data_IF_950061271725
#
_entry.id   IF_950061271725
#
_cell.length_a   1.000
_cell.length_b   1.000
_cell.length_c   1.000
_cell.angle_alpha   90.00
_cell.angle_beta   90.00
_cell.angle_gamma   90.00
#
_symmetry.space_group_name_H-M   'P 1'
#
loop_
_entity.id
_entity.type
_entity.pdbx_description
1 polymer ?
#
# COMPACT_ATOMS: atom_id res chain seq x y z
N UNK A 1 -24.58 -11.66 17.55
CA UNK A 1 -23.13 -11.83 17.28
C UNK A 1 -22.61 -11.96 16.12
N UNK A 2 -21.80 -11.30 15.86
CA UNK A 2 -21.00 -11.75 14.33
C UNK A 2 -20.38 -12.60 14.29
N UNK A 3 -20.37 -14.31 13.62
CA UNK A 3 -19.51 -15.41 14.00
C UNK A 3 -18.41 -14.60 13.12
N UNK A 4 -17.35 -14.46 13.65
CA UNK A 4 -15.91 -14.27 13.06
C UNK A 4 -15.36 -15.08 12.73
N UNK A 5 -15.37 -15.80 11.27
CA UNK A 5 -14.50 -16.95 10.90
C UNK A 5 -13.19 -16.49 10.99
N UNK A 6 -12.10 -17.23 10.82
CA UNK A 6 -10.29 -17.36 10.39
C UNK A 6 -10.46 -17.67 9.11
N UNK A 7 -10.08 -17.00 8.41
CA UNK A 7 -9.07 -17.00 6.71
C UNK A 7 -7.52 -17.29 7.00
N UNK A 8 -6.82 -18.30 6.08
CA UNK A 8 -5.94 -17.93 5.89
C UNK A 8 -5.42 -17.50 4.98
N UNK A 9 -4.26 -16.43 4.64
CA UNK A 9 -3.92 -15.25 3.69
C UNK A 9 -2.67 -15.90 3.56
N UNK A 10 -2.31 -16.38 2.71
CA UNK A 10 -0.89 -16.27 1.83
C UNK A 10 -0.65 -14.54 1.57
N UNK A 11 0.50 -14.11 1.95
CA UNK A 11 0.91 -13.03 1.37
C UNK A 11 2.67 -13.13 0.87
N UNK A 12 2.49 -12.86 -0.20
CA UNK A 12 4.05 -13.15 -0.62
C UNK A 12 4.84 -11.81 -0.23
N UNK A 13 5.95 -11.68 0.65
CA UNK A 13 6.87 -10.83 1.21
C UNK A 13 8.05 -11.02 0.61
N UNK A 14 8.67 -9.72 0.25
CA UNK A 14 10.02 -9.49 0.02
C UNK A 14 10.56 -8.34 0.62
N UNK A 15 12.04 -8.52 1.20
CA UNK A 15 13.05 -7.35 1.83
C UNK A 15 14.29 -7.59 0.89
N UNK A 16 14.45 -6.25 0.04
CA UNK A 16 15.61 -6.15 -0.70
C UNK A 16 16.95 -5.91 0.36
N UNK A 17 16.99 -6.04 1.88
CA UNK A 17 17.96 -5.80 2.16
C UNK A 17 18.29 -6.69 3.26
N UNK A 18 17.20 -7.93 3.08
CA UNK A 18 17.34 -8.73 4.52
C UNK A 18 17.14 -10.40 3.22
N UNK A 19 16.05 -10.37 1.95
CA UNK A 19 15.47 -11.54 1.10
C UNK A 19 16.00 -11.52 -0.18
N UNK A 20 16.93 -12.48 -0.51
CA UNK A 20 17.33 -12.75 -1.97
C UNK A 20 16.52 -13.01 -2.87
N UNK A 21 15.35 -13.48 -2.38
CA UNK A 21 13.96 -13.91 -3.01
C UNK A 21 13.12 -13.88 -2.21
N UNK A 22 11.78 -13.09 -2.52
CA UNK A 22 10.41 -13.42 -2.29
C UNK A 22 9.80 -14.50 -2.00
N UNK A 23 9.45 -14.46 -0.09
CA UNK A 23 8.76 -15.75 0.45
C UNK A 23 7.57 -15.56 0.93
N UNK A 24 6.51 -16.49 0.91
CA UNK A 24 5.06 -16.88 1.44
C UNK A 24 5.34 -16.95 2.65
N UNK A 25 4.64 -15.78 3.08
CA UNK A 25 4.18 -16.16 4.64
C UNK A 25 2.76 -16.37 4.93
N UNK A 26 2.19 -16.95 5.74
CA UNK A 26 0.75 -17.31 5.89
C UNK A 26 0.52 -16.88 7.02
N UNK A 27 -0.53 -15.98 7.46
CA UNK A 27 -1.52 -15.21 8.38
C UNK A 27 -3.08 -15.85 8.42
N UNK A 28 -3.20 -15.87 9.58
CA UNK A 28 -4.84 -16.23 10.27
C UNK A 28 -5.49 -14.88 10.28
N UNK A 29 -6.46 -14.32 9.65
CA UNK A 29 -7.57 -13.47 9.83
C UNK A 29 -8.87 -13.55 10.50
N UNK A 30 -9.22 -12.88 11.04
CA UNK A 30 -10.52 -13.00 11.74
C UNK A 30 -11.12 -12.34 10.83
N UNK A 31 -12.26 -12.46 9.98
CA UNK A 31 -13.31 -12.04 8.61
C UNK A 31 -14.59 -12.17 9.09
N UNK A 32 -15.29 -11.12 8.84
CA UNK A 32 -16.77 -11.33 9.17
C UNK A 32 -17.29 -10.65 7.28
N UNK A 33 -18.51 -10.70 6.94
CA UNK A 33 -19.11 -10.33 5.70
C UNK A 33 -19.11 -9.08 5.21
N UNK A 34 -18.61 -7.87 5.87
CA UNK A 34 -17.58 -6.88 5.06
C UNK A 34 -16.40 -6.58 5.15
N UNK A 35 -15.66 -7.52 5.98
CA UNK A 35 -14.51 -7.33 6.07
C UNK A 35 -14.05 -7.57 4.24
N UNK A 36 -13.16 -6.67 3.89
CA UNK A 36 -12.28 -6.25 2.88
C UNK A 36 -10.75 -6.95 2.78
N UNK A 37 -9.99 -6.92 2.16
CA UNK A 37 -8.78 -7.62 1.85
C UNK A 37 -7.79 -6.22 2.54
N UNK A 38 -8.51 -5.26 1.89
CA UNK A 38 -7.88 -3.66 2.54
C UNK A 38 -8.05 -4.16 4.58
N UNK A 39 -8.66 -4.33 4.71
CA UNK A 39 -9.28 -3.97 6.40
C UNK A 39 -8.47 -5.59 7.10
N UNK A 40 -8.15 -6.86 6.44
CA UNK A 40 -7.52 -7.76 6.84
C UNK A 40 -5.80 -7.53 6.93
N UNK A 41 -5.34 -6.83 5.84
CA UNK A 41 -4.02 -6.51 5.39
C UNK A 41 -4.01 -5.40 6.76
N UNK A 42 -4.82 -4.71 7.19
CA UNK A 42 -4.85 -3.58 8.38
C UNK A 42 -4.56 -4.53 9.77
N UNK A 43 -5.43 -5.49 10.03
CA UNK A 43 -5.30 -6.51 10.91
C UNK A 43 -4.26 -7.13 11.04
N UNK A 44 -3.30 -7.96 9.70
CA UNK A 44 -2.32 -8.14 10.06
C UNK A 44 -1.15 -7.38 10.25
N UNK A 45 -1.10 -6.16 9.47
CA UNK A 45 -0.42 -5.03 9.98
C UNK A 45 -0.21 -4.72 11.97
N UNK A 46 -1.43 -4.82 12.43
CA UNK A 46 -1.29 -3.90 13.54
C UNK A 46 -0.88 -4.99 14.63
N UNK A 47 -1.34 -6.67 14.49
CA UNK A 47 -1.57 -7.54 15.27
C UNK A 47 -0.69 -8.60 15.09
N UNK A 48 0.01 -8.97 13.98
CA UNK A 48 0.76 -9.98 14.00
C UNK A 48 2.22 -9.51 12.47
N UNK A 49 2.15 -8.82 11.53
CA UNK A 49 3.14 -8.33 11.27
C UNK A 49 3.63 -6.87 11.29
N UNK A 50 3.95 -6.15 11.93
CA UNK A 50 3.60 -4.44 12.11
C UNK A 50 5.01 -4.31 11.34
N UNK A 51 6.22 -4.85 10.52
CA UNK A 51 7.05 -4.65 9.31
C UNK A 51 6.24 -5.02 8.01
N UNK A 52 5.34 -4.80 8.28
CA UNK A 52 4.10 -5.60 6.48
C UNK A 52 3.90 -3.90 6.06
N UNK A 53 4.17 -3.74 5.04
CA UNK A 53 3.89 -2.78 4.49
C UNK A 53 3.14 -2.71 2.92
N UNK A 54 1.92 -1.96 2.98
CA UNK A 54 0.95 -1.80 1.38
C UNK A 54 0.72 -0.40 1.32
N UNK A 55 0.42 -0.10 -0.15
CA UNK A 55 -0.19 0.89 -0.43
C UNK A 55 -1.85 1.01 -0.10
N UNK A 56 -1.78 2.09 0.37
CA UNK A 56 -3.46 2.63 0.38
C UNK A 56 -3.86 4.20 0.39
N UNK A 57 -5.02 4.49 -0.14
CA UNK A 57 -5.11 5.89 -0.07
C UNK A 57 -6.70 5.89 0.45
N UNK A 58 -7.54 6.19 -0.85
CA UNK A 58 -8.84 6.14 -1.14
C UNK A 58 -10.20 5.36 -0.24
N UNK A 59 -9.59 3.88 -0.34
CA UNK A 59 -10.47 3.16 0.11
C UNK A 59 -11.86 2.93 -0.75
N UNK A 60 -12.32 4.10 -1.54
CA UNK A 60 -13.66 3.77 -2.59
C UNK A 60 -13.22 3.36 -4.00
N UNK A 61 -11.89 2.48 -3.97
CA UNK A 61 -12.01 2.08 -5.13
C UNK A 61 -11.82 3.32 -6.11
N UNK A 62 -11.35 4.05 -5.79
CA UNK A 62 -11.30 5.61 -6.73
C UNK A 62 -9.84 5.59 -7.77
N UNK A 63 -9.13 5.44 -6.70
CA UNK A 63 -7.65 6.38 -6.89
C UNK A 63 -6.58 5.05 -7.11
N UNK A 64 -7.54 3.66 -7.06
CA UNK A 64 -6.15 2.44 -7.98
C UNK A 64 -4.99 2.46 -6.95
N UNK A 65 -4.63 2.66 -5.64
CA UNK A 65 -3.55 2.43 -5.26
C UNK A 65 -3.25 1.52 -4.58
N UNK A 66 -4.42 0.48 -4.14
CA UNK A 66 -4.83 -0.46 -3.46
C UNK A 66 -4.70 -1.89 -4.46
N UNK A 67 -3.98 -1.60 -5.65
CA UNK A 67 -3.89 -2.61 -6.40
C UNK A 67 -3.08 -3.63 -6.52
N UNK A 68 -3.43 -4.87 -6.47
CA UNK A 68 -2.53 -5.89 -5.93
C UNK A 68 -2.79 -7.72 -6.81
N UNK A 69 -1.91 -8.34 -6.68
CA UNK A 69 -2.30 -9.49 -6.98
C UNK A 69 -3.18 -10.52 -6.38
N UNK A 70 -4.56 -10.77 -6.43
CA UNK A 70 -5.33 -11.86 -5.68
C UNK A 70 -5.55 -12.88 -6.36
N UNK A 71 -4.88 -14.61 -5.93
CA UNK A 71 -4.95 -15.56 -6.88
C UNK A 71 -4.57 -15.60 -8.28
N UNK A 72 -3.71 -14.58 -8.03
CA UNK A 72 -2.98 -14.40 -10.18
C UNK A 72 -4.04 -13.88 -10.66
N UNK A 73 -4.97 -13.01 -10.22
CA UNK A 73 -5.36 -11.96 -10.91
C UNK A 73 -5.59 -10.55 -10.78
N UNK A 74 -5.30 -9.63 -11.06
CA UNK A 74 -5.22 -8.39 -10.82
C UNK A 74 -6.68 -7.87 -10.14
N UNK A 75 -6.50 -7.14 -9.16
CA UNK A 75 -7.89 -6.91 -7.95
C UNK A 75 -6.94 -5.79 -7.06
N UNK A 76 -8.11 -4.83 -7.14
CA UNK A 76 -8.17 -3.68 -5.90
C UNK A 76 -8.47 -4.68 -4.72
N UNK A 77 -7.55 -4.59 -3.50
CA UNK A 77 -7.96 -4.91 -2.37
C UNK A 77 -9.09 -4.24 -1.47
N UNK A 78 -9.27 -2.76 -1.64
CA UNK A 78 -10.35 -2.45 -1.51
C UNK A 78 -11.69 -2.40 -1.58
N UNK A 79 -11.88 -3.28 -2.60
CA UNK A 79 -13.09 -3.65 -3.23
C UNK A 79 -13.01 -5.30 -3.53
N UNK A 80 -11.97 -5.86 -2.44
CA UNK A 80 -12.24 -7.42 -2.45
C UNK A 80 -12.35 -8.03 -1.37
N UNK A 81 -13.73 -8.95 -1.21
CA UNK A 81 -13.88 -9.13 0.11
C UNK A 81 -13.64 -10.41 0.21
N UNK A 82 -13.04 -10.80 1.69
CA UNK A 82 -12.77 -12.24 2.01
C UNK A 82 -13.77 -13.06 1.96
N UNK A 83 -15.13 -13.09 2.39
CA UNK A 83 -16.28 -14.24 1.98
C UNK A 83 -16.14 -14.34 0.55
N UNK A 84 -15.71 -14.09 -0.76
CA UNK A 84 -15.48 -14.90 -1.36
C UNK A 84 -14.15 -15.58 -2.18
N UNK A 85 -13.38 -16.05 -1.01
CA UNK A 85 -12.03 -16.67 -1.38
C UNK A 85 -12.21 -17.63 0.06
N UNK A 86 -13.05 -18.18 0.13
CA UNK A 86 -13.09 -19.34 1.37
C UNK A 86 -12.35 -20.50 0.90
N UNK A 87 -11.67 -21.04 -0.09
CA UNK A 87 -11.01 -21.62 -0.25
C UNK A 87 -9.67 -21.53 -0.06
N UNK A 88 -9.01 -20.41 0.14
CA UNK A 88 -7.78 -19.58 0.17
C UNK A 88 -7.64 -18.52 -0.77
N UNK A 89 -7.11 -17.79 -0.25
CA UNK A 89 -5.88 -16.48 -0.81
C UNK A 89 -4.58 -16.21 -0.73
N UNK A 90 -4.26 -16.12 -1.94
CA UNK A 90 -2.85 -15.93 -2.12
C UNK A 90 -2.97 -13.95 -2.38
N UNK A 91 -2.11 -13.77 -1.77
CA UNK A 91 -1.71 -11.89 -2.08
C UNK A 91 -0.42 -11.76 -2.76
N UNK A 92 -0.48 -11.21 -3.69
CA UNK A 92 1.33 -10.99 -4.09
C UNK A 92 1.02 -9.86 -4.32
N UNK A 93 2.46 -9.29 -4.72
CA UNK A 93 2.75 -7.32 -5.64
C UNK A 93 2.54 -7.64 -6.96
N UNK A 94 2.48 -6.50 -7.55
CA UNK A 94 2.09 -6.58 -8.87
C UNK A 94 2.96 -6.99 -9.81
N UNK A 95 3.30 -7.97 -10.64
CA UNK A 95 3.77 -8.48 -10.89
C UNK A 95 5.07 -7.27 -12.27
N UNK A 96 4.49 -6.14 -12.38
CA UNK A 96 5.28 -5.57 -13.56
C UNK A 96 5.48 -3.89 -12.81
N UNK A 97 5.61 -3.96 -11.60
CA UNK A 97 6.11 -2.80 -11.01
C UNK A 97 7.31 -2.93 -9.97
N UNK A 98 8.38 -2.38 -9.83
CA UNK A 98 8.99 -2.85 -9.03
C UNK A 98 8.46 -2.88 -7.64
N UNK A 99 8.81 -3.93 -6.92
CA UNK A 99 8.31 -4.82 -5.78
C UNK A 99 8.06 -3.98 -4.45
N UNK A 100 8.21 -2.69 -4.25
CA UNK A 100 7.58 -1.84 -3.21
C UNK A 100 5.95 -1.96 -2.63
N UNK A 101 5.48 -2.40 -3.34
CA UNK A 101 4.25 -2.94 -3.08
C UNK A 101 3.38 -4.12 -1.77
N UNK A 102 4.97 -4.54 -1.48
CA UNK A 102 4.22 -5.78 0.12
C UNK A 102 5.92 -5.84 0.39
N UNK A 103 6.79 -4.78 0.70
CA UNK A 103 7.75 -4.63 1.44
C UNK A 103 7.68 -5.01 3.01
N UNK A 104 8.42 -5.74 3.44
CA UNK A 104 8.79 -6.29 4.87
C UNK A 104 9.14 -4.95 5.17
N UNK A 105 9.26 -4.01 5.83
CA UNK A 105 9.82 -2.16 5.91
C UNK A 105 10.91 -2.67 7.38
N UNK A 106 12.10 -2.98 6.92
CA UNK A 106 13.19 -3.15 8.07
C UNK A 106 12.93 -1.70 8.24
N UNK A 107 13.42 -1.52 9.59
CA UNK A 107 13.31 0.68 10.21
C UNK A 107 14.39 1.07 9.03
N UNK A 108 13.34 1.92 8.57
CA UNK A 108 14.38 3.04 7.25
C UNK A 108 12.72 4.03 6.78
N UNK A 109 13.53 5.50 7.40
CA UNK A 109 12.95 6.77 7.40
C UNK A 109 11.72 6.76 6.34
N UNK A 110 10.82 7.57 6.66
CA UNK A 110 9.55 7.85 5.57
C UNK A 110 9.83 9.33 4.77
N UNK A 111 10.62 8.49 3.44
CA UNK A 111 11.11 9.57 2.43
C UNK A 111 9.59 9.76 1.81
N UNK A 112 8.63 10.58 1.92
CA UNK A 112 7.50 11.41 0.85
C UNK A 112 7.96 11.55 -0.53
N UNK A 113 9.05 11.62 -0.62
CA UNK A 113 9.89 12.27 -1.92
C UNK A 113 10.58 11.26 -2.69
N UNK A 114 9.71 10.34 -3.34
CA UNK A 114 10.20 9.98 -5.12
C UNK A 114 9.46 10.90 -5.52
N UNK A 115 9.27 12.40 -5.87
CA UNK A 115 9.40 13.78 -6.92
C UNK A 115 10.15 13.58 -7.71
N UNK A 116 10.60 12.67 -8.21
CA UNK A 116 11.29 12.90 -9.34
C UNK A 116 11.76 14.10 -9.96
N UNK A 117 12.99 14.51 -10.40
CA UNK A 117 13.52 16.14 -10.60
C UNK A 117 12.39 16.80 -11.76
N UNK A 118 11.96 17.80 -11.58
CA UNK A 118 11.23 18.38 -13.03
C UNK A 118 11.23 19.44 -12.65
N UNK A 119 12.22 20.69 -12.68
CA UNK A 119 12.25 22.06 -13.06
C UNK A 119 11.77 23.07 -11.89
N UNK A 120 12.39 23.46 -10.95
CA UNK A 120 12.70 25.17 -10.59
C UNK A 120 11.95 25.66 -11.38
N UNK A 121 10.67 26.30 -10.99
CA UNK A 121 10.37 27.58 -10.92
C UNK A 121 9.79 28.39 -9.92
N UNK A 122 10.64 28.69 -9.35
CA UNK A 122 10.52 29.88 -8.49
C UNK A 122 9.57 31.15 -8.94
N UNK A 123 8.73 31.51 -8.51
CA UNK A 123 7.61 32.56 -8.85
C UNK A 123 8.31 33.52 -8.04
N UNK A 124 9.06 34.29 -8.72
CA UNK A 124 9.56 35.60 -7.59
C UNK A 124 8.59 36.73 -8.35
N UNK A 125 7.22 36.42 -6.97
CA UNK A 125 6.59 37.53 -7.26
C UNK A 125 7.57 39.18 -7.64
N UNK A 126 7.82 39.82 -8.46
CA UNK A 126 8.65 40.92 -9.47
C UNK A 126 8.23 42.04 -8.12
N UNK A 127 8.05 42.49 -6.93
CA UNK A 127 7.49 43.68 -6.72
C UNK A 127 8.30 44.99 -7.37
N UNK A 128 7.76 45.73 -8.09
CA UNK A 128 8.41 47.15 -9.06
C UNK A 128 8.95 47.84 -8.16
N UNK A 129 10.26 48.49 -8.43
CA UNK A 129 10.66 49.60 -7.82
C UNK A 129 10.05 50.48 -8.44
N UNK A 130 9.43 51.32 -7.33
CA UNK A 130 9.16 52.95 -7.15
C UNK A 130 10.44 53.83 -7.21
N UNK A 131 10.53 54.14 -8.43
CA UNK A 131 11.33 55.64 -8.90
C UNK A 131 10.86 56.38 -7.98
N UNK A 132 11.42 57.20 -6.95
CA UNK A 132 11.82 58.62 -6.37
C UNK A 132 11.97 59.00 -7.71
N UNK A 133 10.99 60.44 -8.18
CA UNK A 133 11.32 60.93 -8.30
C UNK A 133 11.33 62.34 -8.07
N UNK A 134 12.74 63.24 -7.34
CA UNK A 134 12.86 64.83 -7.06
C UNK A 134 12.43 65.62 -8.06
N UNK A 135 11.67 66.47 -7.60
CA UNK A 135 11.72 67.90 -8.31
C UNK A 135 10.82 68.86 -7.10
#
# INVERSE_FOLDING_TARGET
MAEMKNLKIEVVRYNPEVDTAPHSAFYEVPYDATTSLLDALGYIKDNLAPDLSYRWSCRMAICGSCGMMVNNVPKLACKTFLRDYTDGMKVEALANFPIDTLITRSGGRYDPLHRKSGSDQTVHHRQLPHRGSGY
#
